data_IF_153772331584
#
_entry.id   IF_153772331584
#
_cell.length_a   1.000
_cell.length_b   1.000
_cell.length_c   1.000
_cell.angle_alpha   90.00
_cell.angle_beta   90.00
_cell.angle_gamma   90.00
#
_symmetry.space_group_name_H-M   'P 1'
#
loop_
_entity.id
_entity.type
_entity.pdbx_description
1 polymer ?
#
# COMPACT_ATOMS: atom_id res chain seq x y z
N UNK A 1 57.27 53.18 33.41
CA UNK A 1 58.06 52.28 33.09
C UNK A 1 57.90 51.41 32.25
N UNK A 2 57.52 50.47 30.96
CA UNK A 2 57.33 49.66 30.64
C UNK A 2 55.82 49.19 29.90
N UNK A 3 55.34 49.17 28.60
CA UNK A 3 55.39 48.76 27.75
C UNK A 3 54.09 47.92 27.52
N UNK A 4 53.56 48.36 26.66
CA UNK A 4 53.51 48.12 24.72
C UNK A 4 52.26 46.74 25.17
N UNK A 5 51.67 46.58 23.84
CA UNK A 5 51.05 46.97 22.43
C UNK A 5 50.00 45.58 21.75
N UNK A 6 49.38 46.63 20.76
CA UNK A 6 48.99 45.82 19.86
C UNK A 6 48.09 44.13 19.97
N UNK A 7 46.91 44.57 20.02
CA UNK A 7 46.41 44.11 18.73
C UNK A 7 46.97 42.37 18.26
N UNK A 8 45.46 41.40 18.03
CA UNK A 8 45.04 40.54 17.82
C UNK A 8 43.78 40.09 17.20
N UNK A 9 44.20 40.02 15.77
CA UNK A 9 43.04 39.49 14.97
C UNK A 9 42.72 38.24 15.59
N UNK A 10 41.38 37.30 15.94
CA UNK A 10 40.71 36.16 16.05
C UNK A 10 40.39 35.95 15.18
N UNK A 11 40.76 35.14 13.85
CA UNK A 11 39.98 34.45 12.94
C UNK A 11 39.37 32.98 13.58
N UNK A 12 38.02 33.31 13.50
CA UNK A 12 37.21 32.34 13.71
C UNK A 12 36.81 31.51 12.48
N UNK A 13 37.48 30.00 12.58
CA UNK A 13 37.22 29.26 11.28
C UNK A 13 35.94 28.39 11.82
N UNK A 14 34.54 28.72 10.90
CA UNK A 14 33.50 28.12 10.74
C UNK A 14 33.60 27.14 10.13
N UNK A 15 33.73 25.67 10.79
CA UNK A 15 33.63 24.33 10.45
C UNK A 15 32.32 23.90 10.28
N UNK A 16 31.69 24.32 8.70
CA UNK A 16 30.27 23.86 8.75
C UNK A 16 30.97 22.25 8.48
N UNK A 17 30.31 21.59 8.92
CA UNK A 17 30.18 20.18 9.46
C UNK A 17 28.94 19.84 8.49
N UNK A 18 29.07 19.25 7.26
CA UNK A 18 27.85 18.83 5.96
C UNK A 18 27.35 17.56 7.03
N UNK A 19 26.60 17.38 7.36
CA UNK A 19 25.55 16.64 7.14
C UNK A 19 25.36 16.00 6.41
N UNK A 20 26.37 14.76 5.74
CA UNK A 20 25.58 14.03 5.31
C UNK A 20 24.41 13.02 5.57
N UNK A 21 23.40 13.24 4.72
CA UNK A 21 21.98 12.32 4.84
C UNK A 21 22.55 11.65 5.42
N UNK A 22 22.29 10.49 6.20
CA UNK A 22 22.26 9.36 6.47
C UNK A 22 21.67 8.94 6.10
N UNK A 23 21.95 7.83 4.90
CA UNK A 23 20.93 6.82 4.09
C UNK A 23 20.34 6.07 5.16
N UNK A 24 18.96 7.03 5.38
CA UNK A 24 18.01 5.56 6.61
C UNK A 24 18.68 4.59 6.31
N UNK A 25 19.04 3.48 7.06
CA UNK A 25 19.18 2.34 7.03
C UNK A 25 17.98 1.85 6.26
N UNK A 26 17.34 1.33 5.34
CA UNK A 26 16.01 0.75 4.61
C UNK A 26 15.76 -0.48 5.86
N UNK A 27 15.00 0.23 6.86
CA UNK A 27 14.47 -0.63 7.74
C UNK A 27 13.38 -1.89 7.21
N UNK A 28 13.50 -3.12 7.56
CA UNK A 28 12.63 -4.19 7.08
C UNK A 28 11.32 -3.88 6.68
N UNK A 29 10.52 -3.28 7.22
CA UNK A 29 9.19 -2.28 6.68
C UNK A 29 9.39 -1.58 5.68
N UNK A 30 9.96 -0.63 5.25
CA UNK A 30 10.09 0.01 4.00
C UNK A 30 10.63 -0.98 2.50
N UNK A 31 11.81 -2.12 2.77
CA UNK A 31 12.14 -3.37 1.78
C UNK A 31 10.86 -4.48 1.75
N UNK A 32 10.65 -4.41 3.12
CA UNK A 32 9.12 -5.53 2.63
C UNK A 32 7.81 -4.65 1.61
N UNK A 33 7.69 -3.06 2.05
CA UNK A 33 6.40 -2.73 1.35
C UNK A 33 7.06 -2.48 -0.23
N UNK A 34 8.15 -2.38 -0.54
CA UNK A 34 8.96 -2.51 -1.84
C UNK A 34 8.60 -3.64 -2.62
N UNK A 35 9.06 -4.70 -2.14
CA UNK A 35 8.58 -6.17 -2.66
C UNK A 35 7.38 -6.69 -2.53
N UNK A 36 6.41 -5.94 -1.50
CA UNK A 36 4.62 -6.11 -1.34
C UNK A 36 4.52 -5.84 -2.96
N UNK A 37 4.68 -4.33 -3.22
CA UNK A 37 4.35 -3.29 -4.41
C UNK A 37 4.30 -4.00 -5.66
N UNK A 38 6.00 -4.59 -5.84
CA UNK A 38 6.34 -5.27 -6.77
C UNK A 38 5.82 -6.54 -7.38
N UNK A 39 5.54 -7.47 -5.98
CA UNK A 39 4.86 -8.81 -5.84
C UNK A 39 3.22 -8.84 -6.43
N UNK A 40 3.08 -7.40 -5.86
CA UNK A 40 1.47 -7.30 -6.04
C UNK A 40 0.91 -6.90 -7.81
N UNK A 41 1.50 -5.89 -8.12
CA UNK A 41 1.74 -5.59 -9.11
C UNK A 41 2.04 -6.46 -10.65
N UNK A 42 3.07 -7.39 -10.21
CA UNK A 42 3.16 -8.71 -10.90
C UNK A 42 2.04 -9.65 -11.25
N UNK A 43 1.17 -9.26 -10.37
CA UNK A 43 -0.18 -10.26 -10.67
C UNK A 43 -1.38 -10.09 -11.66
N UNK A 44 -1.97 -11.06 -12.02
CA UNK A 44 -3.18 -10.61 -12.58
C UNK A 44 -4.36 -9.22 -12.44
N UNK A 45 -4.51 -8.90 -13.27
CA UNK A 45 -5.54 -7.21 -13.20
C UNK A 45 -6.90 -7.89 -11.80
N UNK A 46 -7.38 -8.95 -11.71
CA UNK A 46 -8.23 -9.21 -10.78
C UNK A 46 -7.17 -8.92 -9.25
N UNK A 47 -6.19 -9.08 -9.37
CA UNK A 47 -5.34 -9.07 -8.10
C UNK A 47 -4.32 -7.36 -8.17
N UNK A 48 -4.21 -7.08 -9.44
CA UNK A 48 -3.06 -6.37 -9.58
C UNK A 48 -3.64 -4.68 -9.81
N UNK A 49 -5.06 -4.48 -10.13
CA UNK A 49 -5.54 -3.80 -10.65
C UNK A 49 -5.74 -2.85 -9.46
N UNK A 50 -5.80 -1.03 -9.21
CA UNK A 50 -5.72 -0.30 -8.05
C UNK A 50 -6.16 -0.77 -6.98
N UNK A 51 -8.11 -0.93 -7.35
CA UNK A 51 -8.85 -1.43 -6.05
C UNK A 51 -8.61 -2.74 -5.46
N UNK A 52 -8.24 -3.38 -5.93
CA UNK A 52 -7.15 -5.11 -6.02
C UNK A 52 -6.37 -5.19 -4.91
N UNK A 53 -5.08 -4.40 -5.59
CA UNK A 53 -4.33 -4.03 -5.35
C UNK A 53 -3.98 -3.86 -3.98
N UNK A 54 -4.46 -2.61 -3.60
CA UNK A 54 -4.83 -1.89 -2.34
C UNK A 54 -5.25 -2.79 -1.17
N UNK A 55 -6.15 -3.58 -1.46
CA UNK A 55 -6.57 -4.65 -0.66
C UNK A 55 -5.69 -5.59 -0.26
N UNK A 56 -4.18 -6.33 -1.08
CA UNK A 56 -3.57 -6.95 -0.99
C UNK A 56 -2.31 -6.29 0.32
N UNK A 57 -2.11 -5.49 -0.55
CA UNK A 57 -1.12 -4.59 0.15
C UNK A 57 -1.11 -3.55 1.23
N UNK A 58 -2.82 -3.59 1.64
CA UNK A 58 -3.40 -3.11 3.00
C UNK A 58 -2.90 -4.79 4.04
N UNK A 59 -3.46 -5.61 3.36
CA UNK A 59 -3.51 -7.26 4.52
C UNK A 59 -1.81 -7.35 5.13
N UNK A 60 -0.71 -7.46 3.95
CA UNK A 60 0.98 -7.07 4.31
C UNK A 60 1.03 -5.90 4.88
N UNK A 61 0.75 -4.93 4.78
CA UNK A 61 1.18 -4.17 5.69
C UNK A 61 0.12 -3.75 7.08
N UNK A 62 -0.64 -4.52 7.32
CA UNK A 62 -1.75 -4.28 8.09
C UNK A 62 -0.76 -5.68 9.27
N UNK A 63 -0.31 -6.87 8.62
CA UNK A 63 0.77 -7.55 9.48
C UNK A 63 1.86 -6.95 9.74
N UNK A 64 2.05 -6.39 8.71
CA UNK A 64 3.81 -5.70 9.52
C UNK A 64 3.89 -4.80 10.83
N UNK A 65 2.58 -4.19 10.20
CA UNK A 65 1.94 -3.30 11.68
C UNK A 65 1.53 -4.09 13.27
N UNK A 66 0.85 -5.31 13.11
CA UNK A 66 0.83 -5.86 13.70
C UNK A 66 1.55 -6.44 14.41
N UNK A 67 2.87 -7.22 14.06
CA UNK A 67 4.32 -7.90 14.11
C UNK A 67 5.05 -6.50 14.68
N UNK A 68 5.48 -5.32 14.18
CA UNK A 68 6.10 -4.27 14.53
C UNK A 68 5.64 -3.32 15.95
N UNK A 69 4.46 -3.57 15.82
CA UNK A 69 3.65 -2.93 16.89
C UNK A 69 3.46 -3.75 18.19
N UNK A 70 4.07 -5.35 17.79
CA UNK A 70 3.98 -6.21 19.34
C UNK A 70 5.28 -6.11 19.75
N UNK A 71 6.10 -6.11 18.69
CA UNK A 71 7.98 -6.21 19.35
C UNK A 71 8.04 -4.85 19.75
N UNK A 72 8.09 -3.80 19.23
CA UNK A 72 8.29 -2.32 20.01
C UNK A 72 6.73 -1.55 19.68
N UNK A 73 6.01 -1.40 20.98
CA UNK A 73 5.07 -0.63 20.87
C UNK A 73 4.75 0.56 20.76
N UNK A 74 4.29 1.30 19.89
CA UNK A 74 3.95 2.67 19.61
C UNK A 74 2.44 3.15 19.41
N UNK A 75 2.09 1.94 18.51
CA UNK A 75 0.84 2.32 18.45
C UNK A 75 -0.51 1.30 19.49
N UNK A 76 -2.00 1.77 18.62
CA UNK A 76 -2.98 0.62 19.57
C UNK A 76 -2.83 -0.87 18.72
N UNK A 77 -2.75 -1.67 19.32
CA UNK A 77 -3.05 -3.17 19.22
C UNK A 77 -3.49 -3.65 17.99
N UNK A 78 -2.89 -4.23 17.28
CA UNK A 78 -3.94 -4.93 15.72
C UNK A 78 -3.22 -6.13 15.63
N UNK A 79 -4.47 -7.12 16.06
CA UNK A 79 -4.06 -8.74 15.40
C UNK A 79 -3.21 -9.06 16.43
N UNK A 80 -2.26 -8.16 17.33
CA UNK A 80 -1.69 -9.38 18.66
C UNK A 80 -1.83 -8.13 19.69
N UNK A 81 -2.48 -8.88 20.79
CA UNK A 81 -2.72 -7.67 21.73
C UNK A 81 -1.44 -7.93 22.79
N UNK A 82 -0.95 -8.83 22.75
CA UNK A 82 0.34 -9.23 23.52
C UNK A 82 1.47 -8.51 23.02
N UNK A 83 2.64 -8.12 24.06
CA UNK A 83 3.78 -7.20 23.75
C UNK A 83 4.97 -8.28 23.97
N UNK A 84 5.56 -8.15 22.83
CA UNK A 84 6.79 -9.20 23.05
C UNK A 84 8.57 -8.08 22.50
N UNK A 85 8.58 -7.76 23.99
CA UNK A 85 10.02 -6.25 24.23
C UNK A 85 11.23 -6.98 23.67
N UNK A 86 11.10 -7.96 23.38
CA UNK A 86 12.94 -8.95 23.30
C UNK A 86 12.75 -9.30 21.45
N UNK A 87 11.60 -9.46 21.21
CA UNK A 87 11.63 -9.85 19.91
C UNK A 87 12.12 -8.68 19.03
N UNK A 88 12.92 -8.75 17.83
CA UNK A 88 13.44 -8.04 16.75
C UNK A 88 12.20 -7.63 15.78
N UNK A 89 12.15 -6.42 16.07
CA UNK A 89 11.10 -5.85 15.06
C UNK A 89 11.57 -5.75 13.62
N UNK A 90 12.72 -6.06 13.19
CA UNK A 90 12.72 -6.10 11.62
C UNK A 90 12.46 -7.59 11.34
N UNK A 91 13.35 -8.47 12.54
CA UNK A 91 12.79 -9.60 12.06
C UNK A 91 11.01 -9.77 11.75
N UNK A 92 10.59 -9.09 12.58
CA UNK A 92 8.72 -9.61 12.67
C UNK A 92 8.21 -9.00 11.32
N UNK A 93 8.91 -7.57 11.18
CA UNK A 93 8.48 -7.54 9.90
C UNK A 93 8.53 -7.49 8.49
N UNK A 94 9.62 -8.71 8.81
CA UNK A 94 9.97 -9.12 7.54
C UNK A 94 9.54 -10.94 7.30
N UNK A 95 9.30 -10.96 8.16
CA UNK A 95 8.30 -12.41 8.54
C UNK A 95 6.95 -12.25 8.52
N UNK A 96 6.51 -11.26 9.02
CA UNK A 96 5.30 -11.16 8.42
C UNK A 96 4.54 -10.67 7.09
N UNK A 97 5.36 -9.83 6.34
CA UNK A 97 4.80 -9.37 5.01
C UNK A 97 5.62 -10.74 4.43
N UNK A 98 6.59 -11.36 4.21
CA UNK A 98 7.03 -12.78 3.30
C UNK A 98 5.59 -13.93 3.80
N UNK A 99 5.11 -13.93 5.32
CA UNK A 99 4.13 -15.01 5.35
C UNK A 99 2.77 -14.51 4.60
N UNK A 100 2.46 -13.34 4.60
CA UNK A 100 1.27 -13.33 4.25
C UNK A 100 1.43 -13.10 2.98
N UNK A 101 2.48 -12.98 1.99
CA UNK A 101 2.58 -13.27 0.69
C UNK A 101 2.64 -13.98 -0.25
N UNK A 102 3.38 -15.11 0.66
CA UNK A 102 3.46 -16.20 0.08
C UNK A 102 2.43 -17.49 0.19
N UNK A 103 1.92 -17.28 1.16
CA UNK A 103 0.34 -17.64 1.31
C UNK A 103 -0.86 -17.41 -0.13
N UNK A 104 -0.43 -15.61 -0.50
CA UNK A 104 -1.07 -15.55 -1.47
C UNK A 104 -1.01 -15.58 -2.42
N UNK A 105 0.82 -15.65 -3.14
CA UNK A 105 0.82 -15.58 -4.67
C UNK A 105 1.70 -16.92 -4.29
N UNK A 106 1.23 -18.54 -4.52
CA UNK A 106 2.02 -19.35 -4.56
C UNK A 106 3.12 -19.57 -5.84
N UNK A 107 2.72 -18.28 -6.68
CA UNK A 107 3.52 -18.46 -7.99
C UNK A 107 5.31 -17.92 -7.58
N UNK A 108 4.80 -16.49 -6.26
CA UNK A 108 5.98 -15.96 -6.39
C UNK A 108 6.98 -16.27 -5.46
N UNK A 109 6.49 -17.72 -4.78
CA UNK A 109 7.19 -18.20 -3.38
C UNK A 109 8.85 -18.49 -3.56
N UNK A 110 9.33 -18.95 -4.51
CA UNK A 110 10.84 -18.64 -4.82
C UNK A 110 11.55 -17.63 -4.56
N UNK A 111 10.93 -16.75 -5.38
CA UNK A 111 11.67 -15.04 -5.34
C UNK A 111 11.68 -14.65 -4.06
N UNK A 112 10.20 -14.87 -3.18
CA UNK A 112 9.72 -14.82 -2.22
C UNK A 112 10.73 -15.07 -0.51
N UNK A 113 11.26 -16.70 -1.17
CA UNK A 113 12.20 -17.50 -0.15
C UNK A 113 13.59 -17.28 -0.30
N UNK A 114 13.94 -16.30 -1.59
CA UNK A 114 15.54 -15.64 -1.81
C UNK A 114 15.45 -14.51 -0.51
N UNK A 115 14.14 -13.45 -1.19
CA UNK A 115 14.31 -12.14 -0.40
C UNK A 115 14.12 -11.86 0.98
N UNK A 116 13.75 -13.55 1.90
CA UNK A 116 13.23 -13.79 2.99
C UNK A 116 14.48 -14.18 3.68
N UNK A 117 15.32 -15.04 3.07
CA UNK A 117 16.82 -15.40 3.48
C UNK A 117 17.87 -14.05 3.49
N UNK A 118 17.44 -13.59 2.34
CA UNK A 118 18.62 -11.90 2.43
C UNK A 118 18.16 -11.22 3.74
N UNK A 119 17.07 -10.54 4.13
CA UNK A 119 16.19 -9.80 5.02
C UNK A 119 17.12 -11.05 6.47
N UNK A 120 16.83 -12.06 6.54
CA UNK A 120 17.01 -12.67 8.05
C UNK A 120 18.79 -12.57 7.77
N UNK A 121 19.14 -12.80 7.15
CA UNK A 121 20.97 -13.01 6.66
C UNK A 121 21.61 -11.63 7.76
N UNK A 122 20.85 -10.84 7.50
CA UNK A 122 21.09 -9.49 7.62
C UNK A 122 20.93 -8.52 8.87
N UNK A 123 19.85 -9.29 9.59
CA UNK A 123 19.33 -9.05 10.96
C UNK A 123 20.25 -9.84 12.36
N UNK A 124 20.27 -8.94 13.08
CA UNK A 124 21.21 -9.22 14.14
C UNK A 124 20.66 -10.29 14.76
N UNK A 125 21.00 -11.67 14.91
CA UNK A 125 20.58 -12.56 15.92
C UNK A 125 19.94 -12.22 17.37
N UNK A 126 19.68 -11.02 17.80
CA UNK A 126 19.41 -10.75 18.93
C UNK A 126 17.70 -10.40 18.88
N UNK A 127 16.80 -11.57 19.54
CA UNK A 127 15.50 -11.32 19.57
C UNK A 127 14.55 -11.57 18.01
N UNK A 128 15.93 -12.46 17.10
CA UNK A 128 15.48 -12.58 15.38
C UNK A 128 14.45 -13.87 15.70
N UNK A 129 14.13 -15.56 16.45
CA UNK A 129 13.63 -15.74 16.33
C UNK A 129 12.29 -15.73 17.21
N UNK A 130 12.11 -14.98 18.19
CA UNK A 130 11.32 -14.36 18.91
C UNK A 130 10.64 -12.79 17.73
N UNK A 131 11.15 -12.21 16.66
CA UNK A 131 10.50 -11.97 15.48
C UNK A 131 9.84 -12.53 14.52
N UNK A 132 10.64 -13.84 14.64
CA UNK A 132 9.79 -14.48 13.47
C UNK A 132 8.87 -14.95 14.07
N UNK A 133 8.67 -15.53 15.66
CA UNK A 133 7.41 -15.99 15.49
C UNK A 133 6.54 -14.81 15.93
N UNK A 134 6.56 -13.70 15.97
CA UNK A 134 5.61 -12.54 16.23
C UNK A 134 5.19 -12.74 14.84
N UNK A 135 5.92 -12.43 14.18
CA UNK A 135 5.86 -12.04 12.17
C UNK A 135 4.56 -13.39 11.65
N UNK A 136 4.86 -14.43 12.25
CA UNK A 136 4.19 -15.71 11.69
C UNK A 136 2.89 -15.30 12.68
N UNK A 137 2.64 -15.41 13.79
CA UNK A 137 1.70 -15.04 14.36
C UNK A 137 0.62 -13.77 13.66
N UNK A 138 1.46 -12.50 13.30
CA UNK A 138 0.79 -11.65 13.03
C UNK A 138 0.19 -11.82 11.15
N UNK A 139 0.89 -12.74 10.60
CA UNK A 139 0.85 -13.04 9.51
C UNK A 139 -0.41 -14.10 9.19
N UNK A 140 -0.23 -15.22 10.77
CA UNK A 140 -1.40 -15.99 10.30
C UNK A 140 -3.55 -15.07 10.96
N UNK A 141 -2.95 -14.50 11.82
CA UNK A 141 -3.77 -13.21 11.82
C UNK A 141 -4.73 -12.54 11.07
N UNK A 142 -4.34 -11.97 10.13
CA UNK A 142 -4.26 -11.24 9.46
C UNK A 142 -4.96 -11.83 8.23
N UNK A 143 -4.66 -13.41 7.70
CA UNK A 143 -4.95 -14.06 6.76
C UNK A 143 -6.40 -14.69 7.13
N UNK A 144 -6.52 -14.97 8.89
CA UNK A 144 -8.01 -15.03 9.29
C UNK A 144 -8.90 -14.68 9.05
N UNK A 145 -8.32 -12.92 9.04
CA UNK A 145 -9.28 -11.97 9.21
C UNK A 145 -10.30 -12.04 7.86
N UNK A 146 -10.10 -12.72 6.41
CA UNK A 146 -10.62 -13.06 5.26
C UNK A 146 -10.38 -11.91 4.61
N UNK A 147 -10.04 -10.83 4.76
CA UNK A 147 -10.10 -9.85 3.67
C UNK A 147 -9.97 -10.02 1.96
N UNK A 148 -9.12 -11.04 1.75
CA UNK A 148 -9.74 -11.57 -0.34
C UNK A 148 -10.78 -12.18 -0.26
N UNK A 149 -11.40 -11.61 -0.96
CA UNK A 149 -12.79 -11.83 -1.72
C UNK A 149 -12.80 -11.77 -2.91
N UNK A 150 -11.41 -12.66 -3.45
CA UNK A 150 -11.59 -12.77 -4.74
C UNK A 150 -12.35 -13.62 -5.69
N UNK A 151 -13.27 -12.95 -6.30
CA UNK A 151 -14.26 -13.96 -7.13
C UNK A 151 -14.33 -13.20 -8.76
N UNK A 152 -14.35 -14.53 -9.14
CA UNK A 152 -14.71 -13.71 -10.94
C UNK A 152 -16.28 -13.43 -10.95
N UNK A 153 -15.97 -12.39 -11.10
CA UNK A 153 -17.70 -11.28 -11.35
C UNK A 153 -17.75 -11.15 -12.87
N UNK A 154 -18.63 -11.77 -13.73
CA UNK A 154 -19.03 -12.15 -14.65
C UNK A 154 -19.07 -10.28 -15.70
N UNK A 155 -18.98 -10.00 -17.01
CA UNK A 155 -19.83 -8.66 -17.37
C UNK A 155 -19.76 -8.81 -18.35
N UNK A 156 -21.26 -8.21 -18.97
CA UNK A 156 -21.92 -7.90 -20.23
C UNK A 156 -22.18 -6.39 -20.63
N UNK A 157 -22.48 -6.76 -21.84
CA UNK A 157 -22.63 -5.20 -22.86
C UNK A 157 -24.25 -5.04 -21.88
N UNK A 158 -24.45 -3.87 -21.34
CA UNK A 158 -26.12 -3.62 -20.76
C UNK A 158 -26.86 -3.17 -21.93
N UNK A 159 -27.84 -2.75 -21.25
CA UNK A 159 -28.88 -1.60 -22.10
C UNK A 159 -28.69 -0.55 -22.68
N UNK A 160 -28.38 -0.54 -24.16
CA UNK A 160 -27.92 0.87 -24.48
C UNK A 160 -28.71 2.15 -24.72
N UNK A 161 -29.39 1.77 -23.53
CA UNK A 161 -30.68 3.37 -22.95
C UNK A 161 -29.35 3.85 -22.29
N UNK A 162 -30.22 5.68 -22.71
CA UNK A 162 -29.16 6.48 -21.87
C UNK A 162 -28.78 6.81 -20.04
N UNK A 163 -27.84 6.90 -19.72
CA UNK A 163 -28.18 6.94 -18.14
C UNK A 163 -27.36 5.56 -18.24
N UNK A 164 -27.68 4.46 -18.55
CA UNK A 164 -26.80 3.22 -18.26
C UNK A 164 -25.48 2.96 -18.79
N UNK A 165 -24.25 2.49 -17.47
CA UNK A 165 -23.26 2.27 -17.83
C UNK A 165 -23.14 1.62 -18.55
N UNK A 166 -22.00 1.86 -19.92
CA UNK A 166 -21.63 0.71 -20.82
C UNK A 166 -20.11 0.25 -21.07
N UNK A 167 -19.74 -0.44 -20.38
CA UNK A 167 -18.06 -1.09 -20.91
C UNK A 167 -18.15 -0.36 -22.42
N UNK A 168 -16.58 -0.23 -22.34
CA UNK A 168 -15.80 -0.18 -23.47
C UNK A 168 -15.72 -1.15 -24.33
N UNK A 169 -15.55 -1.13 -25.51
CA UNK A 169 -15.60 -2.73 -26.86
C UNK A 169 -13.95 -2.44 -26.10
N UNK A 170 -13.93 -4.01 -25.67
CA UNK A 170 -12.18 -4.67 -25.85
C UNK A 170 -12.10 -5.65 -26.80
N UNK A 171 -10.96 -6.07 -27.00
CA UNK A 171 -10.82 -7.16 -28.07
C UNK A 171 -11.53 -8.77 -28.11
N UNK A 172 -11.66 -9.39 -28.82
CA UNK A 172 -12.07 -9.13 -30.13
C UNK A 172 -13.67 -8.85 -29.97
N UNK A 173 -13.82 -8.00 -29.40
CA UNK A 173 -15.39 -7.00 -29.46
C UNK A 173 -16.09 -7.88 -28.15
N UNK A 174 -15.47 -8.36 -26.90
CA UNK A 174 -15.85 -8.22 -25.79
C UNK A 174 -16.02 -6.90 -24.61
N UNK A 175 -16.58 -7.11 -23.65
CA UNK A 175 -16.98 -5.81 -22.86
C UNK A 175 -15.68 -5.47 -22.26
N UNK A 176 -15.21 -4.66 -22.20
CA UNK A 176 -13.86 -4.33 -21.27
C UNK A 176 -13.92 -3.66 -19.68
N UNK A 177 -14.09 -4.95 -19.23
CA UNK A 177 -14.99 -5.01 -17.97
C UNK A 177 -13.83 -4.30 -16.81
N UNK A 178 -14.88 -3.95 -15.68
CA UNK A 178 -13.38 -3.77 -14.45
C UNK A 178 -13.00 -5.18 -14.17
N UNK A 179 -11.74 -5.66 -13.78
CA UNK A 179 -11.16 -7.07 -13.34
C UNK A 179 -10.92 -6.87 -11.98
N UNK A 180 -11.43 -5.91 -11.27
CA UNK A 180 -11.22 -6.07 -9.72
C UNK A 180 -12.84 -5.56 -8.87
N UNK A 181 -14.16 -6.34 -9.38
CA UNK A 181 -15.42 -5.77 -8.89
C UNK A 181 -15.40 -6.44 -7.89
N UNK A 182 -14.96 -7.48 -7.06
CA UNK A 182 -14.90 -8.43 -6.34
C UNK A 182 -15.03 -7.31 -5.37
N UNK A 183 -14.25 -6.38 -5.06
CA UNK A 183 -13.39 -5.25 -4.00
C UNK A 183 -14.62 -4.58 -3.39
N UNK A 184 -16.27 -4.33 -4.00
CA UNK A 184 -17.46 -3.87 -3.87
C UNK A 184 -17.68 -5.11 -2.34
N UNK A 185 -17.49 -6.34 -2.93
CA UNK A 185 -17.67 -7.29 -1.48
C UNK A 185 -16.76 -7.70 -0.62
N UNK A 186 -15.76 -7.24 -0.45
CA UNK A 186 -14.40 -7.84 0.00
C UNK A 186 -15.03 -7.14 1.49
N UNK A 187 -14.51 -7.42 2.35
CA UNK A 187 -14.51 -7.01 4.02
C UNK A 187 -13.73 -6.37 4.22
N UNK A 188 -14.27 -5.24 4.75
CA UNK A 188 -13.55 -3.87 5.07
C UNK A 188 -12.47 -3.87 6.29
N UNK A 189 -11.62 -2.97 6.19
CA UNK A 189 -10.15 -3.37 6.85
C UNK A 189 -10.73 -2.33 8.50
N UNK A 190 -10.71 -0.94 8.32
CA UNK A 190 -11.20 -0.14 9.30
C UNK A 190 -12.97 0.69 9.58
N UNK A 191 -13.07 0.38 8.12
CA UNK A 191 -14.45 1.33 7.85
C UNK A 191 -15.60 0.03 8.26
N UNK A 192 -16.77 0.62 8.34
CA UNK A 192 -17.89 -0.33 8.92
C UNK A 192 -18.62 -0.77 7.70
N UNK A 193 -18.67 -0.56 6.69
CA UNK A 193 -19.05 -1.27 5.41
C UNK A 193 -18.84 -0.45 4.04
N UNK A 194 -18.67 -0.98 3.26
CA UNK A 194 -18.71 -0.23 1.74
C UNK A 194 -19.96 0.80 1.32
N UNK A 195 -20.44 0.78 1.58
CA UNK A 195 -22.14 1.44 1.57
C UNK A 195 -22.01 2.81 2.44
N UNK A 196 -21.55 3.15 3.44
CA UNK A 196 -21.58 4.00 4.50
C UNK A 196 -21.22 5.41 3.89
N UNK A 197 -20.06 5.54 2.99
CA UNK A 197 -20.29 6.48 1.96
C UNK A 197 -20.31 6.39 0.43
N UNK A 198 -21.50 5.80 0.03
CA UNK A 198 -21.90 6.15 -0.96
C UNK A 198 -22.96 7.80 -1.52
N UNK A 199 -22.63 8.08 -2.47
CA UNK A 199 -23.13 9.51 -2.49
C UNK A 199 -24.47 9.48 -3.01
N UNK A 200 -25.33 9.80 -3.27
CA UNK A 200 -26.32 10.55 -4.38
C UNK A 200 -26.41 10.37 -5.38
N UNK A 201 -27.02 9.24 -6.60
CA UNK A 201 -27.08 8.74 -8.10
C UNK A 201 -27.08 10.17 -8.51
N UNK A 202 -26.85 9.85 -9.89
CA UNK A 202 -26.75 10.76 -10.80
C UNK A 202 -27.41 11.57 -10.65
N UNK A 203 -27.65 12.71 -12.03
CA UNK A 203 -28.42 13.67 -11.92
C UNK A 203 -29.32 13.20 -12.88
N UNK A 204 -30.72 13.29 -13.10
CA UNK A 204 -31.45 13.30 -14.08
C UNK A 204 -31.17 13.92 -15.20
N UNK A 205 -30.93 13.04 -16.59
CA UNK A 205 -30.79 12.98 -18.12
C UNK A 205 -31.19 13.91 -18.56
N UNK A 206 -32.52 14.68 -18.51
CA UNK A 206 -33.29 15.88 -18.73
C UNK A 206 -32.89 17.27 -17.49
N UNK A 207 -32.12 17.19 -16.51
CA UNK A 207 -31.85 18.06 -16.10
C UNK A 207 -30.88 19.40 -16.50
N UNK A 208 -31.39 20.52 -16.00
CA UNK A 208 -30.03 21.65 -16.03
C UNK A 208 -28.40 21.33 -15.83
N UNK A 209 -28.28 20.36 -14.09
CA UNK A 209 -27.25 19.80 -13.91
C UNK A 209 -26.41 19.02 -14.91
N UNK A 210 -27.27 17.98 -15.20
CA UNK A 210 -26.80 16.92 -16.27
C UNK A 210 -26.20 17.92 -17.49
N UNK A 211 -26.84 18.69 -17.91
CA UNK A 211 -26.54 19.57 -19.49
C UNK A 211 -25.17 20.09 -18.83
N UNK A 212 -25.18 21.08 -17.67
CA UNK A 212 -23.76 21.50 -17.23
C UNK A 212 -22.76 20.75 -17.40
N UNK A 213 -22.59 19.71 -16.42
CA UNK A 213 -21.44 18.68 -16.55
C UNK A 213 -21.27 17.78 -17.58
N UNK A 214 -22.20 17.39 -18.45
CA UNK A 214 -21.85 16.87 -20.07
C UNK A 214 -21.53 18.13 -20.91
N UNK A 215 -21.52 19.28 -20.85
CA UNK A 215 -21.29 20.59 -21.87
C UNK A 215 -19.58 20.87 -21.15
N UNK A 216 -19.29 20.93 -19.39
CA UNK A 216 -18.46 21.05 -19.48
C UNK A 216 -17.09 19.84 -19.75
N UNK A 217 -17.30 18.55 -19.69
CA UNK A 217 -16.53 17.11 -20.14
C UNK A 217 -15.99 17.85 -21.80
N UNK A 218 -17.29 18.52 -22.65
CA UNK A 218 -17.02 18.15 -23.58
C UNK A 218 -16.08 19.52 -24.49
N UNK A 219 -16.40 20.50 -23.59
CA UNK A 219 -15.34 21.89 -23.81
C UNK A 219 -14.46 21.56 -23.07
N UNK A 220 -14.06 20.61 -22.25
CA UNK A 220 -12.53 20.96 -21.22
C UNK A 220 -11.85 19.60 -21.91
N UNK A 221 -12.80 18.21 -21.69
CA UNK A 221 -12.32 16.98 -22.62
C UNK A 221 -11.86 17.09 -24.08
N UNK A 222 -12.02 18.28 -25.01
CA UNK A 222 -11.29 18.16 -26.36
C UNK A 222 -10.05 17.79 -26.28
N UNK A 223 -9.73 16.66 -27.37
CA UNK A 223 -8.24 16.49 -27.62
C UNK A 223 -7.55 17.74 -28.26
N UNK A 224 -8.13 18.57 -28.50
CA UNK A 224 -7.59 20.04 -28.74
C UNK A 224 -7.98 21.56 -28.11
N UNK A 225 -8.76 21.03 -26.78
CA UNK A 225 -9.39 22.36 -25.88
C UNK A 225 -8.22 22.91 -25.35
N UNK A 226 -8.55 24.74 -25.67
CA UNK A 226 -7.69 25.39 -25.18
C UNK A 226 -8.45 25.95 -23.69
N UNK A 227 -8.82 25.51 -23.41
CA UNK A 227 -9.61 25.82 -22.06
C UNK A 227 -9.29 25.02 -20.66
N UNK A 228 -7.85 23.54 -21.26
CA UNK A 228 -7.25 23.01 -20.37
C UNK A 228 -6.03 23.71 -20.16
N UNK A 229 -5.85 24.25 -21.07
CA UNK A 229 -4.34 25.00 -20.81
C UNK A 229 -3.87 26.90 -19.96
#
# INVERSE_FOLDING_TARGET
MKVARLGRLAVLGAAVALAVPTVASANEVTKWNEITVNTVNAQPPITSAPPAGAVFIAMVQGAVYGAVNAADRHGRPYLINRSYPKASPDAAAATAAYRVLWELFPAQRGTLDAEYATSLAAIPNDGEDQGKAVGEMAAAAMLAEGHDGRTVIGCAYGSVVPGVWQPLPGPPAAPACDPSPWVKDAKPFVVQSASQFRTAGPYPLDSAAYAADYNEVKEIGSLTSTARM
#
